data_IF_362081957119
#
_entry.id   IF_362081957119
#
_cell.length_a   1.000
_cell.length_b   1.000
_cell.length_c   1.000
_cell.angle_alpha   90.00
_cell.angle_beta   90.00
_cell.angle_gamma   90.00
#
_symmetry.space_group_name_H-M   'P 1'
#
loop_
_entity.id
_entity.type
_entity.pdbx_description
1 polymer ?
#
# COMPACT_ATOMS: atom_id res chain seq x y z
N UNK A 1 1.99 -22.78 -12.20
CA UNK A 1 2.99 -23.01 -11.37
C UNK A 1 2.50 -21.51 -10.79
N UNK A 2 2.61 -22.18 -8.95
CA UNK A 2 2.90 -21.01 -7.96
C UNK A 2 4.02 -20.09 -8.19
N UNK A 3 3.49 -18.85 -7.97
CA UNK A 3 4.73 -17.83 -7.93
C UNK A 3 5.31 -17.84 -6.39
N UNK A 4 6.59 -18.22 -6.07
CA UNK A 4 7.03 -17.95 -4.83
C UNK A 4 6.77 -16.94 -4.10
N UNK A 5 6.63 -15.82 -4.47
CA UNK A 5 6.54 -14.36 -4.34
C UNK A 5 5.41 -13.76 -4.54
N UNK A 6 3.88 -13.56 -3.79
CA UNK A 6 3.06 -12.85 -4.05
C UNK A 6 2.76 -11.79 -3.30
N UNK A 7 2.17 -10.80 -4.22
CA UNK A 7 1.47 -9.01 -3.46
C UNK A 7 0.36 -9.33 -3.89
N UNK A 8 -0.51 -9.28 -2.58
CA UNK A 8 -2.03 -8.97 -2.77
C UNK A 8 -2.64 -7.64 -1.98
N UNK A 9 -3.30 -7.18 -3.19
CA UNK A 9 -3.90 -5.77 -3.28
C UNK A 9 -5.45 -6.09 -2.82
N UNK A 10 -5.23 -5.87 -1.21
CA UNK A 10 -6.69 -5.55 -0.45
C UNK A 10 -7.00 -4.53 -0.59
N UNK A 11 -6.87 -3.81 -1.59
CA UNK A 11 -7.09 -2.39 -1.91
C UNK A 11 -7.02 -1.14 0.04
N UNK A 12 -6.57 -0.01 -1.09
CA UNK A 12 -6.57 0.63 -0.05
C UNK A 12 -7.40 2.06 -0.33
N UNK A 13 -8.40 2.52 0.73
CA UNK A 13 -9.31 3.79 0.32
C UNK A 13 -8.92 4.10 2.04
N UNK A 14 -8.04 5.36 1.73
CA UNK A 14 -8.46 6.15 2.55
C UNK A 14 -8.54 7.56 2.12
N UNK A 15 -8.57 8.69 2.82
CA UNK A 15 -9.19 10.27 2.46
C UNK A 15 -7.87 11.00 1.36
N UNK A 16 -6.63 10.58 1.47
CA UNK A 16 -5.60 11.34 0.72
C UNK A 16 -5.16 9.68 -0.27
N UNK A 17 -5.49 8.64 0.06
CA UNK A 17 -5.00 7.93 -1.21
C UNK A 17 -6.81 6.68 -1.62
N UNK A 18 -6.43 6.62 -2.56
CA UNK A 18 -7.24 6.29 -3.67
C UNK A 18 -6.83 4.87 -4.06
N UNK A 19 -6.87 3.59 -3.86
CA UNK A 19 -6.33 2.45 -4.61
C UNK A 19 -7.20 1.68 -4.97
N UNK A 20 -8.63 2.07 -4.70
CA UNK A 20 -9.53 0.93 -5.20
C UNK A 20 -10.08 1.03 -6.41
N UNK A 21 -10.51 -0.06 -7.66
CA UNK A 21 -10.32 -0.19 -8.63
C UNK A 21 -11.82 0.91 -9.66
N UNK A 22 -11.44 1.43 -10.09
CA UNK A 22 -10.21 1.67 -11.35
C UNK A 22 -8.76 2.41 -11.34
N UNK A 23 -8.67 3.11 -9.98
CA UNK A 23 -7.20 3.01 -9.37
C UNK A 23 -6.24 2.18 -8.32
N UNK A 24 -4.90 2.31 -9.07
CA UNK A 24 -3.79 1.74 -8.22
C UNK A 24 -3.24 2.30 -7.04
N UNK A 25 -3.18 2.09 -5.78
CA UNK A 25 -2.34 2.86 -4.88
C UNK A 25 -0.47 3.30 -5.01
N UNK A 26 0.06 3.61 -4.67
CA UNK A 26 1.30 3.28 -4.67
C UNK A 26 2.22 2.54 -3.69
N UNK A 27 1.56 2.27 -2.80
CA UNK A 27 2.25 0.84 -1.94
C UNK A 27 2.21 -0.48 -2.65
N UNK A 28 1.40 -0.72 -3.61
CA UNK A 28 1.91 -1.85 -4.42
C UNK A 28 3.10 -1.78 -5.33
N UNK A 29 3.47 -0.45 -5.71
CA UNK A 29 4.76 -0.44 -6.59
C UNK A 29 5.87 0.06 -5.71
N UNK A 30 6.07 0.63 -4.61
CA UNK A 30 7.06 0.39 -3.58
C UNK A 30 7.36 -0.94 -2.97
N UNK A 31 6.42 -1.45 -2.50
CA UNK A 31 6.35 -3.14 -2.21
C UNK A 31 7.02 -4.25 -3.31
N UNK A 32 6.63 -3.62 -4.70
CA UNK A 32 6.89 -4.66 -5.75
C UNK A 32 8.76 -4.01 -5.81
N UNK A 33 8.91 -2.89 -5.91
CA UNK A 33 10.24 -1.93 -5.94
C UNK A 33 11.43 -2.92 -5.33
N UNK A 34 10.57 -2.83 -3.54
CA UNK A 34 11.88 -4.01 -2.69
C UNK A 34 11.88 -5.33 -3.05
N UNK A 35 10.71 -6.08 -3.51
CA UNK A 35 11.05 -7.59 -3.55
C UNK A 35 11.69 -7.30 -4.71
N UNK A 36 11.94 -6.80 -5.60
CA UNK A 36 12.92 -6.78 -6.60
C UNK A 36 14.47 -6.24 -6.74
N UNK A 37 14.16 -5.37 -5.62
CA UNK A 37 15.92 -4.92 -5.37
C UNK A 37 16.51 -6.01 -4.37
N UNK A 38 15.49 -7.04 -3.95
CA UNK A 38 16.31 -8.24 -3.41
C UNK A 38 16.05 -9.51 -4.00
N UNK A 39 15.97 -9.49 -5.34
CA UNK A 39 15.96 -10.55 -6.60
C UNK A 39 14.62 -11.39 -6.84
N UNK A 40 13.60 -10.57 -6.11
CA UNK A 40 12.52 -11.38 -6.35
C UNK A 40 11.82 -10.68 -7.39
N UNK A 41 10.55 -11.63 -7.92
CA UNK A 41 9.72 -11.65 -9.39
C UNK A 41 8.81 -11.65 -8.49
N UNK A 42 7.59 -10.44 -8.17
CA UNK A 42 6.71 -10.77 -7.36
C UNK A 42 5.59 -11.04 -8.40
N UNK A 43 4.87 -11.79 -7.79
CA UNK A 43 3.24 -12.43 -8.72
C UNK A 43 2.07 -10.92 -7.97
N UNK A 44 1.44 -10.17 -9.08
CA UNK A 44 0.16 -9.61 -7.92
C UNK A 44 -1.03 -9.75 -8.50
N UNK A 45 -1.86 -9.82 -7.08
CA UNK A 45 -3.71 -10.70 -7.34
C UNK A 45 -3.96 -9.87 -6.78
N UNK A 46 -5.19 -9.09 -7.36
CA UNK A 46 -6.70 -8.40 -5.93
C UNK A 46 -7.09 -9.10 -5.13
N UNK A 47 -7.58 -8.59 -4.02
CA UNK A 47 -8.70 -9.31 -3.40
C UNK A 47 -9.61 -9.87 -4.32
N UNK A 48 -10.41 -9.17 -5.49
CA UNK A 48 -11.56 -9.70 -5.86
C UNK A 48 -11.38 -10.60 -6.78
N UNK A 49 -9.80 -11.16 -7.47
CA UNK A 49 -9.57 -12.01 -7.87
C UNK A 49 -9.14 -13.26 -7.38
N UNK A 50 -9.16 -13.43 -5.71
CA UNK A 50 -9.06 -14.33 -4.85
C UNK A 50 -10.32 -14.69 -4.87
N UNK A 51 -11.52 -13.51 -4.43
CA UNK A 51 -13.15 -13.89 -4.18
C UNK A 51 -13.52 -14.78 -5.43
N UNK A 52 -13.24 -14.42 -6.49
CA UNK A 52 -13.80 -15.03 -7.93
C UNK A 52 -13.44 -16.34 -8.29
N UNK A 53 -11.95 -16.49 -7.72
CA UNK A 53 -11.22 -17.53 -8.11
C UNK A 53 -11.16 -18.72 -6.75
N UNK A 54 -11.17 -19.38 -6.04
CA UNK A 54 -10.91 -20.02 -4.96
C UNK A 54 -9.63 -20.98 -5.24
N UNK A 55 -9.32 -21.33 -6.38
CA UNK A 55 -8.13 -22.16 -6.97
C UNK A 55 -7.53 -21.21 -6.66
N UNK A 56 -7.27 -20.07 -6.87
CA UNK A 56 -5.97 -19.02 -6.86
C UNK A 56 -5.69 -18.67 -5.07
N UNK A 57 -6.27 -18.63 -4.80
CA UNK A 57 -6.91 -18.56 -3.18
C UNK A 57 -5.42 -20.15 -2.93
N UNK A 58 -5.78 -20.98 -2.77
CA UNK A 58 -5.69 -22.53 -2.67
C UNK A 58 -3.89 -22.35 -3.31
N UNK A 59 -4.01 -22.32 -4.32
CA UNK A 59 -2.18 -21.90 -4.89
C UNK A 59 -1.12 -20.12 -3.96
N UNK A 60 -2.05 -19.83 -3.24
CA UNK A 60 -1.50 -19.33 -2.36
C UNK A 60 -0.65 -20.04 -1.10
N UNK A 61 -1.36 -20.96 -0.62
CA UNK A 61 -1.21 -21.79 0.63
C UNK A 61 0.24 -21.79 1.06
N UNK A 62 0.68 -22.39 -0.33
CA UNK A 62 2.67 -22.87 -0.39
C UNK A 62 3.33 -21.76 -1.27
N UNK A 63 3.34 -20.42 -1.46
CA UNK A 63 4.49 -19.65 -1.59
C UNK A 63 5.00 -19.44 -0.55
N UNK A 64 6.18 -19.11 -0.98
CA UNK A 64 7.68 -18.54 -0.08
C UNK A 64 7.07 -17.34 0.66
N UNK A 65 6.80 -16.87 0.37
CA UNK A 65 6.29 -15.00 0.77
C UNK A 65 5.09 -14.59 0.06
N UNK A 66 4.32 -13.76 1.17
CA UNK A 66 3.28 -12.97 0.68
C UNK A 66 2.85 -12.03 1.20
N UNK A 67 2.87 -10.71 0.45
CA UNK A 67 2.32 -9.25 1.25
C UNK A 67 1.35 -8.56 0.61
N UNK A 68 0.08 -8.76 1.61
CA UNK A 68 -1.13 -8.31 1.17
C UNK A 68 -0.86 -6.82 1.69
N UNK A 69 -1.15 -5.84 0.95
CA UNK A 69 -1.77 -4.58 1.46
C UNK A 69 -3.21 -4.38 1.31
N UNK A 70 -3.80 -3.69 2.62
CA UNK A 70 -4.92 -3.21 2.82
C UNK A 70 -5.15 -1.93 3.97
N UNK A 71 -6.11 -0.94 3.38
CA UNK A 71 -6.47 -0.60 3.86
C UNK A 71 -7.69 -0.42 5.05
N UNK A 72 -8.24 0.58 5.54
CA UNK A 72 -9.45 0.71 6.19
C UNK A 72 -10.56 0.30 5.21
N UNK A 73 -11.64 -0.28 5.89
CA UNK A 73 -13.10 -0.63 4.86
C UNK A 73 -13.96 0.33 5.36
N UNK A 74 -13.88 1.84 4.40
CA UNK A 74 -14.63 2.84 4.50
C UNK A 74 -15.88 2.42 3.70
N UNK A 75 -17.38 2.40 4.66
CA UNK A 75 -18.42 2.45 3.91
C UNK A 75 -18.77 3.43 2.45
N UNK A 76 -18.94 2.88 1.33
CA UNK A 76 -18.92 3.39 0.33
C UNK A 76 -19.51 1.97 -0.68
N UNK A 77 -19.95 2.95 -2.20
CA UNK A 77 -19.89 2.03 -3.66
C UNK A 77 -18.77 2.28 -4.27
N UNK A 78 -17.96 1.13 -4.58
CA UNK A 78 -16.68 1.45 -4.96
C UNK A 78 -17.55 1.06 -6.56
N UNK A 79 -16.78 1.55 -7.69
CA UNK A 79 -16.94 0.88 -9.24
C UNK A 79 -16.96 -0.07 -9.98
N UNK A 80 -15.37 -0.61 -8.98
CA UNK A 80 -14.94 -2.47 -10.13
C UNK A 80 -14.07 -2.96 -8.93
N UNK A 81 -14.39 -2.50 -7.55
CA UNK A 81 -13.74 -3.61 -6.42
C UNK A 81 -14.38 -3.54 -5.08
N UNK A 82 -13.81 -3.84 -4.28
CA UNK A 82 -13.95 -4.06 -2.75
C UNK A 82 -13.18 -3.98 -1.72
N UNK A 83 -12.53 -3.21 -0.50
CA UNK A 83 -11.41 -3.34 -0.23
C UNK A 83 -11.85 -4.96 0.46
N UNK A 84 -10.56 -5.04 0.73
CA UNK A 84 -10.63 -6.32 1.74
C UNK A 84 -11.11 -5.98 3.53
N UNK A 85 -12.14 -7.21 3.45
CA UNK A 85 -12.64 -6.90 4.74
C UNK A 85 -11.68 -7.79 6.32
N UNK A 86 -11.99 -7.12 7.45
CA UNK A 86 -11.10 -7.61 8.50
C UNK A 86 -11.34 -9.21 8.31
N UNK A 87 -12.49 -9.84 8.37
CA UNK A 87 -13.13 -10.87 8.47
C UNK A 87 -11.77 -11.69 6.99
N UNK A 88 -11.98 -11.27 6.09
CA UNK A 88 -11.22 -11.66 4.90
C UNK A 88 -9.64 -11.84 5.29
N UNK A 89 -8.98 -10.64 5.71
CA UNK A 89 -7.88 -10.60 6.48
C UNK A 89 -7.53 -11.80 7.10
N UNK A 90 -8.02 -11.61 8.15
CA UNK A 90 -8.08 -13.28 9.48
C UNK A 90 -7.95 -14.53 8.39
N UNK A 91 -9.08 -14.92 7.63
CA UNK A 91 -9.40 -16.37 6.61
C UNK A 91 -8.18 -16.01 6.11
N UNK A 92 -7.69 -15.11 5.28
CA UNK A 92 -6.22 -15.50 4.45
C UNK A 92 -5.31 -15.74 5.03
N UNK A 93 -4.93 -14.91 6.64
CA UNK A 93 -3.71 -15.30 7.21
C UNK A 93 -3.76 -16.55 7.94
N UNK A 94 -4.95 -17.14 8.11
CA UNK A 94 -4.97 -18.94 8.19
C UNK A 94 -5.11 -19.63 7.10
N UNK A 95 -4.85 -19.26 5.87
CA UNK A 95 -5.04 -20.01 4.62
C UNK A 95 -3.36 -20.34 4.61
N UNK A 96 -2.66 -19.38 5.08
CA UNK A 96 -1.15 -19.74 4.96
C UNK A 96 -0.67 -21.19 5.08
N UNK A 97 0.41 -21.84 4.63
CA UNK A 97 1.22 -23.07 5.23
C UNK A 97 2.14 -22.20 6.74
N UNK A 98 2.38 -22.92 7.32
CA UNK A 98 3.52 -22.91 8.43
C UNK A 98 4.93 -22.35 7.72
N UNK A 99 5.00 -22.58 6.28
CA UNK A 99 6.34 -22.72 5.56
C UNK A 99 6.35 -21.19 5.22
N UNK A 100 5.16 -20.81 4.88
CA UNK A 100 5.13 -19.19 3.99
C UNK A 100 5.36 -18.22 4.95
N UNK A 101 5.98 -17.30 4.64
CA UNK A 101 6.21 -15.97 5.11
C UNK A 101 4.60 -15.09 5.04
N UNK A 102 3.99 -14.33 5.84
CA UNK A 102 3.38 -13.99 5.23
C UNK A 102 2.99 -12.32 5.89
N UNK A 103 3.02 -11.17 5.39
CA UNK A 103 3.17 -10.32 5.90
C UNK A 103 1.70 -9.11 5.66
N UNK A 104 1.14 -8.63 6.55
CA UNK A 104 0.11 -7.69 5.84
C UNK A 104 0.84 -6.09 6.76
N UNK A 105 0.14 -5.49 5.47
CA UNK A 105 0.80 -3.86 5.78
C UNK A 105 -0.21 -3.13 5.01
N UNK A 106 0.41 -1.64 5.68
CA UNK A 106 -0.59 -0.36 4.73
C UNK A 106 -1.47 -0.17 6.04
N UNK A 107 -2.36 1.01 5.91
CA UNK A 107 -2.52 1.56 6.45
C UNK A 107 -3.85 0.67 7.37
N UNK A 108 -3.98 -0.29 7.30
CA UNK A 108 -4.75 -1.36 8.58
C UNK A 108 -3.94 -1.35 9.84
N UNK A 109 -2.07 -1.16 9.10
CA UNK A 109 -1.51 -1.29 10.48
C UNK A 109 -1.45 -0.22 11.66
N UNK A 110 -2.47 1.17 11.25
CA UNK A 110 -2.48 1.86 12.28
C UNK A 110 -4.19 1.44 12.97
N UNK A 111 -4.50 0.37 12.74
CA UNK A 111 -5.66 0.13 13.39
C UNK A 111 -7.08 1.00 13.40
N UNK A 112 -7.16 1.73 12.54
CA UNK A 112 -7.72 2.30 11.62
C UNK A 112 -9.31 1.71 11.16
N UNK A 113 -10.52 1.42 11.50
CA UNK A 113 -11.59 0.70 10.77
C UNK A 113 -12.62 1.13 11.40
N UNK A 114 -13.71 1.09 11.00
CA UNK A 114 -15.22 1.02 11.13
C UNK A 114 -15.35 0.00 12.70
N UNK A 115 -14.92 -1.06 12.69
CA UNK A 115 -15.06 -1.67 13.75
C UNK A 115 -14.23 -1.65 15.00
N UNK A 116 -13.46 -0.37 14.98
CA UNK A 116 -12.31 -0.25 15.73
C UNK A 116 -10.89 0.03 15.42
N UNK A 117 -10.08 0.65 16.45
CA UNK A 117 -9.10 0.86 16.91
C UNK A 117 -7.65 -0.49 16.69
N UNK A 118 -7.60 -0.24 17.64
CA UNK A 118 -6.38 -2.00 18.22
C UNK A 118 -6.90 -3.05 18.16
N UNK A 119 -8.14 -2.80 18.35
CA UNK A 119 -9.00 -3.86 18.12
C UNK A 119 -9.20 -5.14 17.13
N UNK A 120 -9.37 -4.08 15.84
CA UNK A 120 -9.25 -4.63 14.49
C UNK A 120 -7.73 -5.05 13.83
N UNK A 121 -6.51 -4.49 14.67
CA UNK A 121 -5.66 -4.12 13.92
C UNK A 121 -5.42 -6.03 14.84
N UNK A 122 -5.48 -6.32 15.86
CA UNK A 122 -4.65 -7.73 16.13
C UNK A 122 -5.82 -8.82 15.34
N UNK A 123 -6.98 -8.09 14.74
CA UNK A 123 -8.30 -9.24 14.62
C UNK A 123 -7.01 -9.39 13.56
N UNK A 124 -7.06 -8.00 12.65
CA UNK A 124 -6.61 -8.46 11.46
C UNK A 124 -5.08 -9.03 10.80
N UNK A 125 -4.15 -9.02 11.70
CA UNK A 125 -2.96 -9.90 11.60
C UNK A 125 -3.04 -11.05 12.31
N UNK A 126 -4.03 -11.65 12.90
CA UNK A 126 -4.53 -12.83 13.10
C UNK A 126 -4.07 -14.20 11.91
N UNK A 127 -3.15 -14.95 12.06
CA UNK A 127 -2.67 -15.81 11.41
C UNK A 127 -1.88 -15.45 10.45
N UNK A 128 -1.53 -14.17 10.44
CA UNK A 128 -0.27 -13.62 9.25
C UNK A 128 1.13 -13.72 10.37
N UNK A 129 2.22 -14.02 9.42
CA UNK A 129 3.87 -14.05 10.21
C UNK A 129 3.83 -12.99 11.01
N UNK A 130 3.50 -11.36 10.07
CA UNK A 130 3.89 -10.02 10.94
C UNK A 130 2.33 -9.23 10.34
N UNK A 131 2.86 -7.98 10.91
CA UNK A 131 2.31 -6.78 10.56
C UNK A 131 3.57 -5.56 9.66
N UNK A 132 3.57 -5.46 8.75
CA UNK A 132 4.37 -4.33 8.14
C UNK A 132 4.26 -2.93 8.43
N UNK A 133 4.48 -2.10 10.00
CA UNK A 133 3.86 -1.32 10.63
C UNK A 133 4.97 0.08 9.68
N UNK A 134 3.95 1.32 9.81
CA UNK A 134 4.72 2.74 9.42
C UNK A 134 4.22 2.72 7.38
N UNK A 135 5.60 2.58 7.24
CA UNK A 135 5.67 2.48 5.30
C UNK A 135 6.04 0.78 4.94
N UNK A 136 5.10 0.20 4.63
CA UNK A 136 5.19 -1.33 3.74
C UNK A 136 6.51 -1.48 3.33
N UNK A 137 6.61 -0.66 2.46
CA UNK A 137 8.02 -0.77 1.91
C UNK A 137 8.88 -0.79 2.32
N UNK A 138 9.21 0.33 3.67
CA UNK A 138 10.73 0.65 4.27
C UNK A 138 10.36 -0.89 5.31
N UNK A 139 9.26 -1.14 6.19
CA UNK A 139 9.49 -2.06 7.06
C UNK A 139 9.79 -3.12 6.24
N UNK A 140 9.17 -3.31 4.82
CA UNK A 140 9.50 -4.76 4.15
C UNK A 140 11.14 -4.77 3.83
N UNK A 141 12.09 -4.00 3.39
CA UNK A 141 13.10 -3.60 3.15
C UNK A 141 13.83 -3.90 4.56
N UNK A 142 13.60 -3.57 6.09
CA UNK A 142 14.28 -3.73 7.29
C UNK A 142 14.21 -5.70 7.37
N UNK A 143 13.26 -5.86 6.89
CA UNK A 143 13.49 -7.33 7.40
C UNK A 143 13.49 -8.26 6.40
N UNK A 144 14.11 -7.89 5.45
CA UNK A 144 15.73 -8.27 4.34
C UNK A 144 16.82 -8.21 4.60
N UNK A 145 16.61 -6.90 5.39
CA UNK A 145 18.05 -6.19 5.71
C UNK A 145 18.15 -7.09 6.72
N UNK A 146 17.35 -7.60 7.73
CA UNK A 146 17.54 -8.57 8.62
C UNK A 146 17.89 -7.51 10.50
N UNK A 147 16.76 -6.13 10.20
CA UNK A 147 17.15 -5.07 11.04
C UNK A 147 15.67 -4.75 11.33
N UNK A 148 15.30 -4.37 12.69
CA UNK A 148 14.19 -4.01 13.43
C UNK A 148 13.34 -3.49 12.29
N UNK A 149 11.79 -3.65 12.03
CA UNK A 149 11.11 -3.32 11.08
C UNK A 149 10.91 -1.38 11.61
N UNK A 150 11.46 -0.80 10.95
CA UNK A 150 10.97 0.78 11.51
C UNK A 150 9.82 1.65 10.77
N UNK A 151 9.82 0.67 9.79
CA UNK A 151 8.74 1.51 8.55
C UNK A 151 8.56 2.97 8.47
N UNK A 152 9.76 3.68 8.34
CA UNK A 152 9.77 4.88 8.13
C UNK A 152 10.11 5.25 6.99
N UNK A 153 9.36 6.12 6.84
CA UNK A 153 9.07 6.91 4.91
C UNK A 153 10.74 7.48 4.13
N UNK A 154 11.58 7.21 4.00
CA UNK A 154 12.27 7.95 3.24
C UNK A 154 12.36 7.72 1.78
N UNK A 155 11.76 9.56 1.39
CA UNK A 155 11.47 9.28 -0.28
C UNK A 155 12.58 9.22 -1.05
N UNK A 156 14.04 9.27 -0.84
CA UNK A 156 15.14 8.55 -1.96
C UNK A 156 14.56 7.03 -2.10
N UNK A 157 14.67 6.15 -1.05
CA UNK A 157 14.27 4.48 -1.21
C UNK A 157 12.73 4.93 -1.96
N UNK A 158 12.07 5.29 -1.63
CA UNK A 158 10.78 5.26 -2.12
C UNK A 158 10.57 5.66 -3.61
N UNK A 159 11.47 6.70 -4.15
CA UNK A 159 11.51 7.42 -5.26
C UNK A 159 12.20 6.01 -6.18
N UNK A 160 13.25 5.22 -5.52
CA UNK A 160 14.07 3.96 -6.34
C UNK A 160 13.25 2.66 -6.30
N UNK A 161 12.43 2.63 -5.11
CA UNK A 161 11.24 1.23 -5.13
C UNK A 161 10.28 1.19 -5.92
N UNK A 162 9.61 2.90 -6.52
CA UNK A 162 8.08 3.10 -7.12
C UNK A 162 8.68 3.36 -8.13
N UNK A 163 10.39 3.59 -8.93
CA UNK A 163 10.57 3.04 -10.23
C UNK A 163 10.36 1.57 -10.62
N UNK A 164 11.32 1.24 -10.04
CA UNK A 164 11.99 -0.18 -9.80
C UNK A 164 10.61 -1.50 -10.42
N UNK A 165 9.69 -0.74 -9.13
CA UNK A 165 8.51 -1.83 -9.28
C UNK A 165 7.33 -1.47 -10.13
N UNK A 166 7.36 0.19 -11.10
CA UNK A 166 6.50 0.11 -11.94
C UNK A 166 5.94 -0.86 -12.58
N UNK A 167 6.51 -1.59 -12.96
CA UNK A 167 5.79 -2.76 -13.99
C UNK A 167 4.88 -3.51 -13.85
N UNK A 168 5.00 -3.37 -12.09
CA UNK A 168 3.19 -4.75 -11.76
C UNK A 168 2.62 -3.88 -12.42
N UNK A 169 2.31 -2.66 -12.77
CA UNK A 169 1.17 -2.49 -13.17
C UNK A 169 0.89 -3.12 -14.46
N UNK A 170 1.27 -4.24 -15.42
CA UNK A 170 0.99 -4.85 -16.43
C UNK A 170 0.47 -5.75 -15.59
N UNK A 171 0.18 -6.65 -14.76
CA UNK A 171 -0.44 -7.46 -13.84
C UNK A 171 -1.94 -6.91 -13.22
N UNK A 172 -2.22 -5.75 -13.18
CA UNK A 172 -3.37 -5.37 -12.83
C UNK A 172 -5.01 -5.90 -13.88
N UNK A 173 -5.87 -5.98 -13.31
CA UNK A 173 -6.88 -6.73 -13.89
C UNK A 173 -7.33 -5.45 -15.62
N UNK A 174 -7.22 -4.77 -14.68
CA UNK A 174 -7.85 -3.26 -15.58
C UNK A 174 -6.62 -2.59 -16.25
N UNK A 175 -5.63 -3.31 -16.90
CA UNK A 175 -4.69 -2.57 -17.48
C UNK A 175 -4.98 -2.90 -18.85
N UNK A 176 -4.77 -1.73 -20.02
CA UNK A 176 -3.95 -0.72 -19.17
C UNK A 176 -5.12 0.52 -18.77
N UNK A 177 -6.36 0.43 -18.72
CA UNK A 177 -6.91 1.50 -18.29
C UNK A 177 -7.31 1.72 -16.54
N UNK A 178 -6.05 1.02 -15.86
CA UNK A 178 -6.07 1.70 -14.59
C UNK A 178 -5.66 3.18 -14.11
N UNK A 179 -6.03 3.74 -13.29
CA UNK A 179 -5.67 4.96 -13.15
C UNK A 179 -4.28 4.89 -11.84
N UNK A 180 -3.74 5.33 -12.03
CA UNK A 180 -2.57 5.44 -11.13
C UNK A 180 -1.94 6.37 -10.08
N UNK A 181 -2.47 6.22 -8.91
CA UNK A 181 -1.81 7.50 -7.82
C UNK A 181 -1.01 7.49 -7.62
N UNK A 182 -0.13 8.76 -7.95
CA UNK A 182 1.03 9.38 -7.98
C UNK A 182 1.27 10.37 -6.23
N UNK A 183 2.04 9.73 -5.15
CA UNK A 183 2.24 10.48 -4.00
C UNK A 183 2.85 11.20 -4.46
N UNK A 184 2.75 12.32 -3.63
CA UNK A 184 3.26 13.80 -3.58
C UNK A 184 3.26 14.43 -2.05
N UNK A 185 3.38 14.11 -1.22
CA UNK A 185 3.29 14.60 -0.25
C UNK A 185 2.55 13.36 1.27
N UNK A 186 3.24 13.05 2.26
CA UNK A 186 2.93 12.20 3.31
C UNK A 186 2.89 12.89 4.07
N UNK A 187 1.67 12.60 5.11
CA UNK A 187 1.61 13.54 6.53
C UNK A 187 0.37 14.74 6.77
N UNK A 188 0.07 15.05 7.72
CA UNK A 188 -0.94 16.44 7.87
C UNK A 188 -0.29 17.44 9.38
N UNK A 189 -0.61 18.74 8.82
CA UNK A 189 0.18 19.40 9.81
C UNK A 189 -0.84 19.82 10.94
N UNK A 190 -2.23 19.13 10.99
CA UNK A 190 -3.16 18.67 11.98
C UNK A 190 -2.71 17.38 12.98
N UNK A 191 -1.79 16.69 12.25
CA UNK A 191 -1.01 15.45 13.71
C UNK A 191 -1.12 16.08 15.07
N UNK A 192 -0.56 17.82 15.34
CA UNK A 192 -0.39 18.19 16.17
C UNK A 192 -1.73 18.19 16.83
N UNK A 193 -2.44 18.74 16.46
CA UNK A 193 -4.16 18.33 17.04
C UNK A 193 -5.04 17.41 17.00
N UNK A 194 -4.29 16.26 16.95
CA UNK A 194 -5.41 14.72 16.80
C UNK A 194 -5.80 14.48 15.56
N UNK A 195 -5.76 15.84 14.79
CA UNK A 195 -6.13 15.13 13.43
C UNK A 195 -7.87 15.54 12.80
N UNK A 196 -8.31 14.98 12.26
CA UNK A 196 -9.71 14.49 11.42
C UNK A 196 -9.81 13.24 12.02
N UNK A 197 -11.30 13.03 12.47
CA UNK A 197 -11.50 11.59 13.26
C UNK A 197 -11.62 10.38 12.24
N UNK A 198 -11.68 11.27 11.06
CA UNK A 198 -11.73 10.07 9.71
C UNK A 198 -10.75 9.75 8.82
N UNK A 199 -9.85 10.47 8.90
CA UNK A 199 -8.23 10.39 8.32
C UNK A 199 -6.83 9.90 8.92
N UNK A 200 -6.40 9.18 7.94
CA UNK A 200 -5.45 8.36 8.59
C UNK A 200 -4.23 9.25 8.75
N UNK A 201 -4.06 10.62 7.78
CA UNK A 201 -2.85 11.29 7.21
C UNK A 201 -2.10 11.90 8.43
N UNK A 202 -2.50 12.07 9.69
CA UNK A 202 -2.27 12.53 11.27
C UNK A 202 -1.07 11.30 11.58
N UNK A 203 -1.05 10.48 11.27
CA UNK A 203 -0.77 8.85 11.79
C UNK A 203 0.63 8.99 11.10
N UNK A 204 1.10 9.35 9.90
CA UNK A 204 2.30 9.75 9.44
C UNK A 204 3.03 10.99 10.19
N UNK A 205 2.76 11.44 11.06
CA UNK A 205 3.29 12.61 11.51
C UNK A 205 3.34 13.97 10.54
N UNK A 206 3.91 15.21 10.67
CA UNK A 206 4.10 16.11 10.18
C UNK A 206 4.40 16.02 8.61
N UNK A 207 3.79 16.96 7.45
CA UNK A 207 3.82 16.60 6.09
C UNK A 207 4.92 16.87 5.73
N UNK A 208 5.73 15.39 4.69
CA UNK A 208 7.07 15.27 4.14
C UNK A 208 6.65 15.51 2.46
N UNK A 209 7.17 16.12 2.09
CA UNK A 209 7.04 16.53 0.51
C UNK A 209 7.85 15.76 -0.27
N UNK A 210 7.86 15.07 -1.24
CA UNK A 210 8.02 14.28 -2.31
C UNK A 210 8.99 14.98 -3.25
N UNK A 211 10.16 14.89 -3.87
CA UNK A 211 10.78 15.84 -4.96
C UNK A 211 10.10 15.59 -5.92
N UNK A 212 9.68 16.40 -7.19
CA UNK A 212 9.30 16.92 -8.41
C UNK A 212 10.05 15.69 -9.06
N UNK A 213 11.67 15.80 -9.16
CA UNK A 213 12.71 15.05 -9.75
C UNK A 213 12.19 13.49 -9.71
N UNK A 214 11.66 12.92 -8.08
CA UNK A 214 11.08 11.63 -7.60
C UNK A 214 9.77 11.09 -8.56
N UNK A 215 8.76 11.92 -8.36
CA UNK A 215 7.94 12.01 -8.71
C UNK A 215 7.92 11.93 -10.57
N UNK A 216 8.72 12.52 -11.12
CA UNK A 216 8.82 12.57 -12.74
C UNK A 216 9.44 11.25 -13.00
N UNK A 217 10.31 10.73 -12.18
CA UNK A 217 11.27 9.73 -12.29
C UNK A 217 9.94 8.05 -12.52
N UNK A 218 9.34 8.39 -11.61
CA UNK A 218 8.08 6.93 -11.34
C UNK A 218 7.55 7.37 -12.67
N UNK A 219 6.83 8.38 -12.80
CA UNK A 219 6.19 9.11 -14.17
C UNK A 219 6.79 8.01 -15.22
N UNK A 220 7.87 8.74 -15.62
CA UNK A 220 8.69 8.03 -16.93
C UNK A 220 8.93 6.57 -16.76
N UNK A 221 8.83 6.02 -15.63
CA UNK A 221 8.81 4.42 -15.52
C UNK A 221 7.23 3.82 -15.87
N UNK A 222 6.41 3.94 -15.35
CA UNK A 222 5.18 4.00 -15.57
C UNK A 222 4.94 4.16 -16.86
N UNK A 223 5.04 5.38 -17.82
CA UNK A 223 4.96 5.69 -18.98
C UNK A 223 5.46 4.50 -19.92
N UNK A 224 6.77 4.29 -19.48
CA UNK A 224 7.25 3.04 -19.99
C UNK A 224 6.88 2.10 -19.95
N UNK A 225 6.45 1.34 -19.23
CA UNK A 225 5.43 0.30 -18.76
C UNK A 225 4.03 0.60 -19.79
N UNK A 226 3.76 1.17 -20.20
CA UNK A 226 2.32 1.83 -20.79
C UNK A 226 1.62 2.25 -20.28
N UNK A 227 1.44 2.77 -19.36
CA UNK A 227 0.89 3.60 -18.29
C UNK A 227 -0.02 5.00 -18.90
N UNK A 228 -1.32 4.89 -19.04
CA UNK A 228 -1.62 6.35 -19.99
C UNK A 228 -2.81 7.51 -18.80
N UNK A 229 -2.86 6.49 -17.66
CA UNK A 229 -3.60 7.56 -16.61
C UNK A 229 -3.17 7.94 -15.28
N UNK A 230 -3.03 8.69 -15.13
CA UNK A 230 -2.34 9.36 -13.95
C UNK A 230 -2.99 10.62 -12.85
N UNK A 231 -2.93 9.91 -11.84
CA UNK A 231 -3.86 10.85 -10.72
C UNK A 231 -2.53 11.35 -9.57
N UNK A 232 -2.62 12.95 -9.55
CA UNK A 232 -2.08 13.10 -8.13
C UNK A 232 -2.72 13.18 -7.23
N UNK A 233 -2.19 12.50 -6.02
CA UNK A 233 -3.06 11.25 -4.74
C UNK A 233 -2.31 11.68 -3.76
N UNK A 234 -2.99 11.15 -3.00
CA UNK A 234 -1.80 10.72 -1.79
C UNK A 234 -1.11 11.90 -1.26
N UNK A 235 -2.14 12.83 -1.45
CA UNK A 235 -1.68 14.22 -0.22
C UNK A 235 -2.47 14.69 0.48
N UNK A 236 -2.64 15.25 1.87
CA UNK A 236 -3.90 15.79 2.70
C UNK A 236 -4.16 16.99 1.87
N UNK A 237 -2.82 17.45 0.57
CA UNK A 237 -3.38 19.35 0.38
C UNK A 237 -2.05 19.21 -0.92
N UNK A 238 -2.93 19.38 -2.20
CA UNK A 238 -2.11 20.15 -3.07
C UNK A 238 -1.57 21.17 -2.95
N UNK A 239 -2.10 21.99 -2.83
CA UNK A 239 -2.33 23.73 -2.52
C UNK A 239 -0.91 23.57 -1.64
N UNK A 240 -0.54 22.99 -0.48
CA UNK A 240 0.51 23.23 -0.04
C UNK A 240 1.66 22.11 -0.60
N UNK A 241 1.78 22.01 -1.52
CA UNK A 241 2.96 21.42 -2.20
C UNK A 241 4.18 22.20 -2.46
N UNK A 242 5.13 22.44 -2.18
CA UNK A 242 6.38 23.12 -2.12
C UNK A 242 6.19 24.86 -1.31
N UNK A 243 5.66 24.27 -0.20
CA UNK A 243 5.69 25.37 0.63
C UNK A 243 6.54 24.72 1.81
N UNK A 244 7.92 25.42 2.23
CA UNK A 244 8.88 24.96 3.18
C UNK A 244 8.50 25.64 4.61
N UNK A 245 8.24 24.21 5.19
CA UNK A 245 7.89 24.20 6.72
C UNK A 245 8.34 25.55 7.26
N UNK A 246 7.22 26.37 7.81
CA UNK A 246 6.92 27.43 9.26
C UNK A 246 5.91 28.59 8.58
N UNK A 247 4.89 28.42 7.49
CA UNK A 247 4.56 29.49 6.69
C UNK A 247 3.18 29.30 6.83
N UNK A 248 2.52 28.09 7.70
CA UNK A 248 0.99 27.91 7.34
C UNK A 248 0.57 29.00 7.79
N UNK A 249 -0.59 29.41 7.30
CA UNK A 249 -1.87 30.11 8.11
C UNK A 249 -2.03 29.57 9.22
N UNK A 250 -2.08 30.12 10.52
CA UNK A 250 -2.62 29.62 11.50
C UNK A 250 -4.58 29.67 11.31
N UNK A 251 -4.56 28.59 11.54
CA UNK A 251 -6.64 28.19 11.72
C UNK A 251 -6.89 29.61 12.41
#
# INVERSE_FOLDING_TARGET
>A
MTSETVIIDGYVDEPACLGVPPYISPYIRTVAGVLKEHGLSPEYVTIDQLRKDPMRTAALRDAKLVVMIAGVTVPGKYLAGTPATLLELQQLGFTFSKKTTAFLGGPISFGYSPEGGEAAKRQAVSGWTGMLSGDPAAALDSYFCGVEPEGLLDYQNFDRWSALGADIILQHPMYPHVMLELETARGCFRCVTGGCSFCTEPFYGMPRQRDPAGIFAETAALSAAGAKHFRLGRQPDLLAYGVSGGEFPKP
#
